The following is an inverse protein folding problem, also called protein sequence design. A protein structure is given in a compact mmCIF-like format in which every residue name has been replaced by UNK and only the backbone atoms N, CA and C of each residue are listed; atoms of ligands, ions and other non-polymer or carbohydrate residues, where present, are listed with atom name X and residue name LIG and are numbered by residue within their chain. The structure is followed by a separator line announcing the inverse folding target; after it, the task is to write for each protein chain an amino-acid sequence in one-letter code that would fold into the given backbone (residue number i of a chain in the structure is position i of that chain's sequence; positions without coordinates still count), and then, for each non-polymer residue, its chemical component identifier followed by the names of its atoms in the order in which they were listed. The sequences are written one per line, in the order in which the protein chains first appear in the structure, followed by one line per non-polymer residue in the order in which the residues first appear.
data_IF_368965381295
#
_entry.id   IF_368965381295
#
_cell.length_a   1.000
_cell.length_b   1.000
_cell.length_c   1.000
_cell.angle_alpha   90.00
_cell.angle_beta   90.00
_cell.angle_gamma   90.00
#
_symmetry.space_group_name_H-M   'P 1'
#
loop_
_entity.id
_entity.type
_entity.pdbx_description
1 polymer ?
#
# COMPACT_ATOMS: atom_id res chain seq x y z
N UNK A 1 -17.86 -16.95 -10.89
CA UNK A 1 -17.95 -15.48 -10.18
C UNK A 1 -16.38 -14.67 -10.22
N UNK A 2 -16.14 -13.73 -10.93
CA UNK A 2 -15.17 -13.05 -11.14
C UNK A 2 -15.35 -12.15 -9.68
N UNK A 3 -14.43 -12.52 -8.63
CA UNK A 3 -14.09 -11.01 -7.74
C UNK A 3 -13.59 -10.00 -8.11
N UNK A 4 -14.36 -9.34 -8.63
CA UNK A 4 -14.56 -8.15 -9.13
C UNK A 4 -12.96 -7.03 -8.31
N UNK A 5 -12.13 -7.00 -8.71
CA UNK A 5 -11.29 -5.94 -7.93
C UNK A 5 -12.03 -4.69 -7.76
N UNK A 6 -11.41 -4.21 -6.57
CA UNK A 6 -11.67 -2.81 -6.07
C UNK A 6 -10.87 -1.83 -6.34
N UNK A 7 -9.59 -2.53 -6.25
CA UNK A 7 -8.38 -1.42 -6.74
C UNK A 7 -7.67 -2.01 -7.75
N UNK A 8 -7.37 -1.16 -9.06
CA UNK A 8 -6.13 -2.09 -9.58
C UNK A 8 -4.75 -1.84 -9.49
N UNK A 9 -4.21 -2.88 -9.37
CA UNK A 9 -2.93 -3.16 -8.41
C UNK A 9 -2.04 -2.45 -9.21
N UNK A 10 -1.42 -2.03 -10.47
CA UNK A 10 -0.75 -1.42 -11.16
C UNK A 10 -0.81 -0.26 -11.51
N UNK A 11 -2.72 0.58 -11.60
CA UNK A 11 -2.86 1.72 -11.59
C UNK A 11 -2.59 2.80 -10.14
N UNK A 12 -3.88 1.61 -9.36
CA UNK A 12 -3.85 2.61 -7.97
C UNK A 12 -2.71 2.51 -6.99
N UNK A 13 -1.46 3.04 -6.95
CA UNK A 13 -0.06 2.86 -6.59
C UNK A 13 -0.12 3.11 -5.20
N UNK A 14 -1.11 3.96 -4.39
CA UNK A 14 -1.35 4.29 -3.28
C UNK A 14 -1.83 3.58 -2.27
N UNK A 15 -2.82 2.76 -2.67
CA UNK A 15 -3.68 1.22 -2.32
C UNK A 15 -2.70 0.05 -2.38
N UNK A 16 -2.76 -0.93 -1.50
CA UNK A 16 -2.27 -2.17 -1.37
C UNK A 16 -3.42 -3.25 -0.77
N UNK A 17 -3.46 -4.43 -1.36
CA UNK A 17 -3.92 -5.42 -0.28
C UNK A 17 -3.08 -6.28 0.37
N UNK A 18 -3.32 -5.82 1.35
CA UNK A 18 -2.29 -5.90 2.65
C UNK A 18 -1.84 -7.78 2.47
N UNK A 19 -2.51 -8.62 1.69
CA UNK A 19 -1.86 -9.48 1.97
C UNK A 19 -0.89 -9.70 0.90
N UNK A 20 -0.58 -8.85 -0.16
CA UNK A 20 0.22 -9.16 -1.03
C UNK A 20 1.46 -8.70 -0.70
N UNK A 21 1.82 -7.53 0.42
CA UNK A 21 3.32 -7.52 1.10
C UNK A 21 3.87 -8.20 1.94
N UNK A 22 2.39 -8.78 2.38
CA UNK A 22 2.97 -10.70 3.37
C UNK A 22 3.16 -11.58 2.81
N UNK A 23 2.75 -11.82 1.20
CA UNK A 23 3.58 -12.71 0.34
C UNK A 23 4.85 -12.73 0.13
N UNK A 24 5.01 -11.41 -0.45
CA UNK A 24 6.24 -11.09 -0.82
C UNK A 24 7.11 -10.89 0.71
N UNK A 25 6.85 -11.06 1.63
CA UNK A 25 7.86 -10.70 3.00
C UNK A 25 8.10 -12.37 3.06
N UNK A 26 7.24 -13.34 3.08
CA UNK A 26 7.00 -15.01 2.72
C UNK A 26 8.71 -15.54 2.14
N UNK A 27 8.45 -14.90 0.92
CA UNK A 27 8.91 -15.45 0.13
C UNK A 27 10.86 -14.88 -0.02
N UNK A 28 10.85 -13.47 1.09
CA UNK A 28 11.93 -12.56 1.27
C UNK A 28 12.31 -13.87 2.47
N UNK A 29 11.65 -13.97 3.57
CA UNK A 29 11.80 -14.71 4.69
C UNK A 29 12.38 -16.12 4.47
N UNK A 30 11.89 -17.01 4.00
CA UNK A 30 12.12 -17.86 3.36
C UNK A 30 13.77 -18.29 2.37
N UNK A 31 13.63 -17.46 1.18
CA UNK A 31 14.82 -17.34 0.72
C UNK A 31 15.83 -16.52 1.33
N UNK A 32 15.62 -15.88 2.14
CA UNK A 32 17.11 -15.32 2.92
C UNK A 32 17.35 -16.28 4.10
N UNK A 33 16.46 -17.27 5.03
CA UNK A 33 17.04 -18.10 5.25
C UNK A 33 17.69 -19.15 4.46
N UNK A 34 17.42 -20.10 3.57
CA UNK A 34 18.11 -20.98 2.99
C UNK A 34 19.30 -20.29 2.71
N UNK A 35 19.67 -19.36 1.91
CA UNK A 35 20.40 -18.37 1.56
C UNK A 35 21.61 -18.46 2.86
N UNK A 36 21.30 -18.28 4.29
CA UNK A 36 21.88 -17.83 5.39
C UNK A 36 22.31 -19.16 5.66
N UNK A 37 21.48 -20.45 5.60
CA UNK A 37 21.33 -21.47 6.09
C UNK A 37 22.24 -22.66 5.01
N UNK A 38 22.55 -22.23 3.90
CA UNK A 38 23.41 -22.90 2.92
C UNK A 38 24.64 -22.08 2.62
N UNK A 39 24.61 -21.46 3.20
CA UNK A 39 25.84 -20.27 2.78
C UNK A 39 25.51 -19.93 1.18
N UNK A 40 24.70 -19.65 0.31
CA UNK A 40 24.54 -19.62 -0.63
C UNK A 40 24.00 -18.00 -0.86
N UNK A 41 24.80 -16.84 -0.93
CA UNK A 41 25.14 -15.51 -0.71
C UNK A 41 24.25 -15.15 -2.19
N UNK A 42 24.78 -15.39 -3.35
CA UNK A 42 24.22 -15.01 -4.35
C UNK A 42 22.69 -15.00 -4.28
N UNK A 43 21.82 -15.98 -3.27
CA UNK A 43 20.26 -15.48 -3.61
C UNK A 43 19.96 -14.37 -2.80
N UNK A 44 20.22 -13.75 -1.71
CA UNK A 44 20.60 -12.66 -1.08
C UNK A 44 20.62 -11.34 -2.18
N UNK A 45 21.75 -11.44 -2.80
CA UNK A 45 21.67 -10.36 -4.27
C UNK A 45 20.65 -10.35 -4.83
N UNK A 46 20.03 -11.70 -5.27
CA UNK A 46 18.78 -11.60 -5.89
C UNK A 46 17.40 -11.35 -5.58
N UNK A 47 17.12 -11.77 -4.35
CA UNK A 47 16.28 -10.76 -3.22
C UNK A 47 16.73 -10.06 -3.24
N UNK A 48 17.85 -8.88 -2.89
CA UNK A 48 18.02 -7.88 -2.84
C UNK A 48 17.75 -6.88 -3.98
N UNK A 49 18.13 -7.27 -5.18
CA UNK A 49 17.73 -6.94 -6.54
C UNK A 49 16.68 -6.94 -6.71
N UNK A 50 15.61 -7.76 -6.72
CA UNK A 50 14.18 -7.92 -6.43
C UNK A 50 13.59 -6.36 -5.89
N UNK A 51 13.77 -6.84 -4.68
CA UNK A 51 13.25 -5.39 -3.68
C UNK A 51 13.65 -3.93 -4.36
N UNK A 52 14.28 -3.90 -5.09
CA UNK A 52 15.20 -3.05 -5.41
C UNK A 52 14.30 -2.08 -6.79
N UNK A 53 14.49 -3.60 -7.20
CA UNK A 53 13.14 -3.20 -8.94
C UNK A 53 11.99 -2.85 -8.79
N UNK A 54 11.34 -3.45 -7.61
CA UNK A 54 9.96 -3.03 -7.56
C UNK A 54 10.02 -2.18 -6.83
N UNK A 55 10.65 -1.42 -5.97
CA UNK A 55 10.71 -0.03 -5.73
C UNK A 55 10.82 0.97 -6.06
N UNK A 56 11.73 0.76 -7.59
CA UNK A 56 12.14 1.58 -8.56
C UNK A 56 11.24 1.91 -9.63
N UNK A 57 10.69 0.90 -10.01
CA UNK A 57 10.23 0.06 -11.22
C UNK A 57 8.53 0.16 -10.96
N UNK A 58 8.00 -0.17 -10.01
CA UNK A 58 7.17 -0.13 -9.38
C UNK A 58 6.50 -1.93 -8.88
N UNK A 59 5.19 -2.32 -8.84
CA UNK A 59 4.99 -3.51 -8.38
C UNK A 59 4.80 -4.24 -9.66
N UNK A 60 4.00 -4.00 -10.91
CA UNK A 60 4.51 -5.07 -12.14
C UNK A 60 5.83 -5.37 -12.26
N UNK A 61 7.17 -5.07 -11.69
CA UNK A 61 8.63 -5.92 -11.95
C UNK A 61 8.26 -6.19 -10.51
N UNK A 62 7.97 -6.32 -9.65
CA UNK A 62 8.10 -7.48 -8.41
C UNK A 62 7.72 -8.78 -8.91
N UNK A 63 7.82 -9.23 -8.90
CA UNK A 63 7.72 -11.28 -9.57
C UNK A 63 6.48 -12.17 -8.02
N UNK A 64 7.11 -11.72 -6.87
CA UNK A 64 6.16 -11.91 -5.81
C UNK A 64 4.50 -11.16 -6.30
N UNK A 65 4.48 -9.95 -6.07
CA UNK A 65 3.56 -9.53 -6.58
C UNK A 65 2.68 -9.87 -7.10
N UNK A 66 3.46 -9.92 -8.73
CA UNK A 66 3.00 -10.14 -10.31
C UNK A 66 1.90 -11.84 -9.67
N UNK A 67 2.90 -12.85 -9.05
CA UNK A 67 2.43 -14.08 -9.18
C UNK A 67 1.30 -13.91 -7.98
N UNK A 68 1.23 -12.78 -6.98
CA UNK A 68 0.38 -12.63 -5.59
C UNK A 68 -1.16 -12.24 -6.72
N UNK A 69 -1.03 -11.16 -7.41
CA UNK A 69 -2.03 -10.29 -8.11
C UNK A 69 -2.63 -11.19 -9.29
N UNK A 70 -1.76 -12.16 -10.30
CA UNK A 70 -2.26 -13.18 -11.12
C UNK A 70 -2.77 -14.16 -10.78
N UNK A 71 -2.70 -15.00 -9.18
CA UNK A 71 -2.60 -16.29 -9.56
C UNK A 71 -3.33 -16.58 -7.99
N UNK A 72 -2.83 -15.84 -7.35
CA UNK A 72 -3.67 -15.85 -5.76
C UNK A 72 -4.32 -15.31 -5.66
N UNK A 73 -4.92 -13.94 -5.42
CA UNK A 73 -5.84 -12.81 -5.32
C UNK A 73 -7.20 -13.03 -5.98
N UNK A 74 -7.19 -13.73 -7.73
CA UNK A 74 -7.90 -14.12 -8.20
C UNK A 74 -9.11 -15.38 -7.41
N UNK A 75 -8.22 -16.14 -6.99
CA UNK A 75 -8.88 -17.69 -6.36
C UNK A 75 -9.20 -17.07 -4.72
N UNK A 76 -9.05 -16.43 -4.03
CA UNK A 76 -9.03 -16.06 -2.95
C UNK A 76 -9.55 -14.36 -2.27
N UNK A 77 -9.96 -13.78 -3.56
CA UNK A 77 -10.56 -12.65 -3.42
C UNK A 77 -9.45 -11.66 -2.76
N UNK A 78 -10.24 -10.51 -3.11
CA UNK A 78 -9.44 -8.95 -2.41
C UNK A 78 -9.26 -9.23 -1.09
N UNK A 79 -8.23 -8.39 -0.24
CA UNK A 79 -8.07 -8.49 0.91
C UNK A 79 -8.79 -7.12 1.30
N UNK A 80 -8.06 -6.58 2.92
CA UNK A 80 -8.24 -5.57 3.37
C UNK A 80 -7.16 -4.50 2.56
N UNK A 81 -7.18 -3.57 1.88
CA UNK A 81 -6.53 -2.75 1.13
C UNK A 81 -6.07 -1.10 2.19
N UNK A 82 -5.15 -1.55 2.18
CA UNK A 82 -3.82 -0.58 3.07
C UNK A 82 -3.17 0.54 2.16
N UNK A 83 -2.49 1.41 2.64
CA UNK A 83 -1.54 2.34 2.07
C UNK A 83 -0.11 1.78 2.17
N UNK A 84 -0.06 1.63 0.71
CA UNK A 84 1.42 0.94 -0.06
C UNK A 84 2.64 1.59 0.45
N UNK A 85 2.48 3.40 1.01
CA UNK A 85 3.90 4.12 1.63
C UNK A 85 4.54 2.85 2.61
N UNK A 86 4.35 2.65 3.35
CA UNK A 86 4.61 1.04 4.49
C UNK A 86 4.99 -0.01 4.13
N UNK A 87 4.93 -0.61 3.55
CA UNK A 87 5.56 -1.60 2.99
C UNK A 87 6.21 -1.21 1.83
N UNK A 88 6.66 -0.19 0.81
CA UNK A 88 7.39 0.33 0.19
C UNK A 88 8.47 0.64 0.74
N UNK A 89 8.36 1.45 1.67
CA UNK A 89 9.50 1.68 2.67
C UNK A 89 10.20 0.95 3.62
N UNK A 90 9.20 -0.71 3.92
CA UNK A 90 10.19 -1.56 4.28
C UNK A 90 10.98 -2.82 3.33
N UNK A 91 10.59 -2.29 1.90
CA UNK A 91 11.26 -2.80 0.75
C UNK A 91 12.42 -2.76 0.95
N UNK A 92 12.87 -0.82 0.87
CA UNK A 92 13.22 -0.28 0.83
C UNK A 92 14.40 -0.80 1.31
N UNK A 93 14.33 -0.42 2.87
CA UNK A 93 15.53 -1.41 4.10
C UNK A 93 15.58 -2.75 3.91
N UNK A 94 14.95 -3.41 3.45
CA UNK A 94 15.31 -5.12 2.94
C UNK A 94 16.22 -4.93 1.53
N UNK A 95 15.77 -4.39 0.73
CA UNK A 95 17.04 -4.16 -0.46
C UNK A 95 18.18 -3.71 -0.04
N UNK A 96 18.47 -2.67 0.99
CA UNK A 96 19.67 -2.44 1.45
C UNK A 96 20.43 -3.48 2.44
N UNK A 97 19.25 -3.65 3.50
CA UNK A 97 20.39 -5.15 3.97
C UNK A 97 20.45 -6.15 3.13
N UNK A 98 19.73 -6.56 2.66
CA UNK A 98 20.20 -7.82 1.40
C UNK A 98 21.29 -7.82 0.47
N UNK A 99 21.14 -6.41 0.01
CA UNK A 99 22.18 -6.38 -0.82
C UNK A 99 23.51 -5.78 -0.46
N UNK A 100 23.90 -5.26 1.10
CA UNK A 100 24.92 -5.02 1.73
C UNK A 100 25.02 -6.55 2.42
N UNK A 101 24.30 -7.55 2.71
CA UNK A 101 24.44 -9.24 3.12
C UNK A 101 25.21 -9.83 2.32
N UNK A 102 24.51 -9.82 0.62
CA UNK A 102 25.55 -10.42 -0.21
C UNK A 102 26.82 -9.52 -0.89
N UNK A 103 26.97 -8.52 -0.47
CA UNK A 103 28.20 -7.72 -0.89
C UNK A 103 29.51 -7.90 -0.12
N UNK A 104 28.98 -8.11 1.35
CA UNK A 104 30.00 -8.12 2.36
C UNK A 104 30.41 -9.91 2.40
N UNK A 105 29.07 -10.75 2.07
CA UNK A 105 29.81 -12.78 1.76
C UNK A 105 30.68 -12.35 0.26
N UNK A 106 30.51 -11.56 -0.45
CA UNK A 106 31.26 -11.52 -1.42
C UNK A 106 32.87 -11.18 -1.76
N UNK A 107 32.83 -10.24 -0.47
CA UNK A 107 34.06 -9.85 -0.12
C UNK A 107 34.74 -10.68 0.99
N UNK A 108 34.37 -12.00 1.23
CA UNK A 108 34.65 -12.36 1.90
C UNK A 108 34.40 -12.21 3.79
N UNK A 109 33.50 -11.06 4.10
CA UNK A 109 33.12 -11.40 5.33
C UNK A 109 31.67 -12.25 5.38
N UNK A 110 32.20 -13.45 5.61
CA UNK A 110 30.20 -13.98 5.43
C UNK A 110 29.69 -14.45 6.55
N UNK A 111 30.25 -13.94 7.75
CA UNK A 111 29.78 -13.95 9.13
C UNK A 111 28.79 -12.71 9.54
N UNK A 112 29.23 -11.51 8.75
CA UNK A 112 28.49 -10.48 8.77
C UNK A 112 27.52 -10.40 7.52
N UNK A 113 27.79 -10.80 6.28
CA UNK A 113 26.48 -11.50 5.63
C UNK A 113 25.26 -12.18 5.90
N UNK A 114 26.01 -13.72 6.75
CA UNK A 114 24.88 -14.41 7.49
C UNK A 114 24.08 -13.83 8.31
N UNK A 115 24.64 -12.84 9.18
CA UNK A 115 23.76 -11.77 10.48
C UNK A 115 23.41 -11.14 9.75
N UNK A 116 23.14 -9.89 8.98
CA UNK A 116 22.53 -9.26 8.40
C UNK A 116 21.39 -10.21 7.05
N UNK A 117 21.80 -11.05 6.65
CA UNK A 117 20.84 -12.12 6.41
C UNK A 117 19.91 -13.00 7.08
N UNK A 118 20.02 -13.46 8.47
CA UNK A 118 19.15 -13.61 9.12
C UNK A 118 18.35 -12.51 9.75
N UNK A 119 18.98 -11.19 10.22
CA UNK A 119 18.03 -9.96 10.44
C UNK A 119 16.71 -10.15 9.81
N UNK A 120 17.08 -9.84 8.47
CA UNK A 120 16.09 -9.80 7.30
C UNK A 120 15.05 -10.78 7.50
N UNK A 121 15.50 -12.16 7.20
CA UNK A 121 15.16 -13.83 7.70
C UNK A 121 14.13 -13.48 9.14
N UNK A 122 14.52 -13.34 10.14
CA UNK A 122 14.02 -12.78 11.41
C UNK A 122 12.44 -11.82 11.30
N UNK A 123 13.06 -10.70 10.88
CA UNK A 123 12.28 -9.73 10.49
C UNK A 123 10.92 -9.92 9.63
N UNK A 124 11.21 -10.85 8.71
CA UNK A 124 10.13 -10.69 7.64
C UNK A 124 9.49 -11.89 7.79
N UNK A 125 10.08 -12.76 8.58
CA UNK A 125 8.94 -14.16 9.38
C UNK A 125 8.41 -13.97 10.28
N UNK A 126 8.72 -12.67 11.56
CA UNK A 126 7.99 -12.35 12.09
C UNK A 126 7.04 -11.41 11.74
N UNK A 127 6.77 -11.16 10.64
CA UNK A 127 5.87 -10.03 9.80
C UNK A 127 5.11 -11.06 9.41
N UNK A 128 5.20 -12.20 8.20
CA UNK A 128 3.88 -13.47 7.66
C UNK A 128 3.65 -13.88 9.19
N UNK A 129 4.32 -14.19 10.34
CA UNK A 129 3.38 -15.39 11.17
C UNK A 129 2.88 -14.26 12.13
N UNK A 130 3.22 -12.81 12.49
CA UNK A 130 2.38 -12.12 13.42
C UNK A 130 1.11 -11.10 12.67
N UNK A 131 1.67 -10.83 11.48
CA UNK A 131 1.19 -9.73 10.67
C UNK A 131 1.95 -8.12 11.07
N UNK A 132 2.93 -8.16 12.19
CA UNK A 132 3.62 -7.13 12.37
C UNK A 132 4.73 -6.84 11.77
N UNK A 133 4.44 -5.94 10.31
CA UNK A 133 6.04 -5.28 9.89
C UNK A 133 6.90 -4.25 10.39
N UNK A 134 7.50 -4.52 11.55
CA UNK A 134 8.72 -3.67 11.48
C UNK A 134 8.78 -3.12 10.83
N UNK A 135 9.35 -2.70 9.52
CA UNK A 135 9.66 -1.88 8.79
C UNK A 135 8.25 -0.90 8.44
N UNK A 136 7.61 -1.57 8.58
CA UNK A 136 6.00 -0.90 8.53
C UNK A 136 5.41 0.61 9.47
N UNK A 137 5.97 -0.55 10.58
CA UNK A 137 5.43 0.49 12.18
C UNK A 137 6.47 1.45 12.30
N UNK A 138 8.04 1.62 12.17
CA UNK A 138 8.92 2.12 11.87
C UNK A 138 8.65 3.37 11.10
N UNK A 139 8.27 3.28 9.82
CA UNK A 139 7.93 4.14 8.80
C UNK A 139 6.05 4.94 9.10
N UNK A 140 5.26 4.32 9.95
CA UNK A 140 4.08 4.96 10.65
C UNK A 140 4.72 5.80 11.74
N UNK A 141 5.32 5.83 12.45
CA UNK A 141 6.14 6.48 13.53
C UNK A 141 6.98 7.84 12.80
N UNK A 142 7.89 7.64 11.66
CA UNK A 142 8.63 8.55 11.58
C UNK A 142 7.40 9.27 10.36
N UNK A 143 6.27 8.75 9.80
CA UNK A 143 5.47 9.60 9.34
C UNK A 143 4.77 10.66 10.08
N UNK A 144 4.38 10.03 11.46
CA UNK A 144 3.62 10.75 12.33
C UNK A 144 4.68 12.05 12.83
N UNK A 145 5.53 11.73 13.53
CA UNK A 145 6.75 12.54 13.94
C UNK A 145 7.06 13.84 12.70
N UNK A 146 7.19 13.16 11.15
CA UNK A 146 7.37 14.58 10.10
C UNK A 146 5.94 15.16 9.76
N UNK A 147 4.82 14.78 10.52
CA UNK A 147 3.32 15.41 10.45
C UNK A 147 2.88 14.95 8.84
N UNK A 148 3.16 13.72 8.31
CA UNK A 148 2.63 13.31 7.16
C UNK A 148 1.60 12.55 7.35
N UNK A 149 0.39 13.11 7.14
CA UNK A 149 -1.20 12.49 7.73
C UNK A 149 -0.92 11.16 6.74
N UNK A 150 -0.85 10.38 7.59
CA UNK A 150 -1.29 9.03 6.65
C UNK A 150 -2.93 9.19 6.23
N UNK A 151 -3.16 8.67 5.07
CA UNK A 151 -4.55 8.65 4.48
C UNK A 151 -4.50 7.63 3.29
N UNK A 152 -5.38 6.70 2.82
CA UNK A 152 -5.65 6.49 2.10
C UNK A 152 -6.23 7.50 0.71
N UNK A 153 -6.85 8.54 1.25
CA UNK A 153 -7.48 9.46 0.07
C UNK A 153 -6.19 10.46 0.24
N UNK A 154 -5.22 10.19 -0.91
CA UNK A 154 -4.41 11.12 -1.30
C UNK A 154 -4.63 11.40 -2.83
N UNK A 155 -5.39 10.71 -3.39
CA UNK A 155 -5.75 10.84 -4.61
C UNK A 155 -6.83 10.17 -5.27
N UNK A 156 -8.27 10.94 -5.83
CA UNK A 156 -9.00 10.27 -5.91
C UNK A 156 -9.00 10.67 -7.57
N UNK A 157 -9.58 9.18 -8.12
CA UNK A 157 -9.87 9.17 -9.58
C UNK A 157 -10.90 9.43 -9.85
N UNK A 158 -10.90 10.98 -10.73
CA UNK A 158 -12.54 11.25 -11.19
C UNK A 158 -12.92 10.61 -12.24
N UNK A 159 -11.97 10.06 -12.99
CA UNK A 159 -12.49 9.46 -13.86
C UNK A 159 -13.38 7.89 -13.87
N UNK A 160 -13.20 7.13 -13.15
CA UNK A 160 -13.56 6.00 -11.82
C UNK A 160 -15.36 6.90 -11.56
N UNK A 161 -15.46 7.91 -11.00
CA UNK A 161 -15.92 8.51 -10.51
C UNK A 161 -17.22 9.30 -11.63
N UNK A 162 -16.36 9.21 -13.02
CA UNK A 162 -17.73 10.18 -14.06
C UNK A 162 -17.32 11.25 -13.73
N UNK A 163 -16.08 11.83 -13.16
CA UNK A 163 -16.87 13.46 -12.80
C UNK A 163 -15.88 14.46 -13.30
N UNK A 164 -16.17 15.54 -14.06
CA UNK A 164 -15.17 16.14 -14.69
C UNK A 164 -14.46 17.03 -13.96
N UNK A 165 -13.28 17.33 -14.16
CA UNK A 165 -11.99 17.92 -13.28
C UNK A 165 -12.52 19.57 -13.14
N UNK A 166 -12.98 19.84 -11.82
CA UNK A 166 -13.58 21.25 -12.12
C UNK A 166 -12.43 22.21 -10.29
N UNK A 167 -12.67 23.06 -10.56
CA UNK A 167 -12.38 23.75 -9.78
C UNK A 167 -12.92 24.05 -8.38
N UNK A 168 -12.63 23.61 -6.83
CA UNK A 168 -13.65 24.38 -5.53
C UNK A 168 -14.20 22.45 -5.95
N UNK A 169 -13.80 21.49 -6.20
CA UNK A 169 -14.73 19.90 -6.26
C UNK A 169 -14.39 19.67 -4.92
N UNK A 170 -15.69 19.12 -3.98
CA UNK A 170 -15.55 18.27 -3.29
C UNK A 170 -16.53 17.04 -3.65
N UNK A 171 -15.59 16.03 -2.75
CA UNK A 171 -16.21 15.00 -2.84
C UNK A 171 -16.66 14.49 -1.58
N UNK A 172 -18.02 14.33 -1.58
CA UNK A 172 -19.13 13.91 -0.13
C UNK A 172 -19.03 12.34 -0.28
N UNK A 173 -18.61 11.73 0.54
CA UNK A 173 -19.18 10.20 0.76
C UNK A 173 -20.31 10.25 2.02
N UNK A 174 -21.13 9.88 1.48
CA UNK A 174 -22.79 9.61 2.04
C UNK A 174 -22.80 8.51 2.36
N UNK A 175 -24.21 8.42 3.23
CA UNK A 175 -25.25 7.17 3.22
C UNK A 175 -26.36 7.46 3.25
N UNK A 176 -26.98 6.63 3.09
CA UNK A 176 -28.80 7.23 3.31
C UNK A 176 -29.53 7.59 4.34
N UNK A 177 -29.01 7.09 5.40
CA UNK A 177 -29.60 6.78 7.07
C UNK A 177 -29.18 7.93 7.45
N UNK A 178 -28.04 8.78 7.08
CA UNK A 178 -26.89 9.33 7.62
C UNK A 178 -28.02 11.23 7.79
N UNK A 179 -28.08 11.65 8.52
CA UNK A 179 -29.04 12.74 9.08
C UNK A 179 -28.22 14.01 8.73
N UNK A 180 -26.89 13.57 9.33
CA UNK A 180 -25.56 15.15 9.16
C UNK A 180 -25.49 15.16 7.86
N UNK A 181 -25.40 13.84 6.84
CA UNK A 181 -25.37 14.26 5.31
C UNK A 181 -26.13 14.75 4.97
N UNK A 182 -27.29 14.95 5.05
CA UNK A 182 -28.38 15.71 4.48
C UNK A 182 -28.08 16.83 4.71
N UNK A 183 -27.58 17.38 5.59
CA UNK A 183 -27.48 19.03 6.22
C UNK A 183 -25.82 19.44 5.65
N UNK A 184 -24.89 19.23 5.63
CA UNK A 184 -23.48 19.17 4.70
C UNK A 184 -23.41 19.64 3.55
N UNK A 185 -24.23 18.80 2.53
CA UNK A 185 -23.98 18.91 1.09
C UNK A 185 -24.72 20.01 1.02
N UNK A 186 -26.56 20.57 1.75
CA UNK A 186 -26.43 22.18 0.80
C UNK A 186 -25.67 23.12 1.66
N UNK A 187 -24.91 22.64 2.51
CA UNK A 187 -23.98 24.06 3.34
C UNK A 187 -23.15 23.93 2.60
N UNK A 188 -22.07 22.91 1.97
CA UNK A 188 -20.81 22.87 0.69
C UNK A 188 -21.20 23.96 -0.56
N UNK A 189 -22.52 23.35 -0.61
CA UNK A 189 -22.97 24.48 -2.00
C UNK A 189 -23.64 25.94 -2.15
N UNK A 190 -23.84 26.31 -0.72
CA UNK A 190 -24.05 27.46 -0.57
C UNK A 190 -22.66 28.31 -0.27
N UNK A 191 -21.78 27.38 -0.03
CA UNK A 191 -20.38 28.00 0.13
C UNK A 191 -19.45 28.06 -1.17
N UNK A 192 -20.61 27.88 -2.50
CA UNK A 192 -20.06 28.30 -3.73
C UNK A 192 -18.98 26.89 -4.06
N UNK A 193 -19.25 25.80 -3.21
CA UNK A 193 -18.14 24.38 -3.88
C UNK A 193 -19.31 23.51 -4.72
N UNK A 194 -18.79 23.38 -5.71
CA UNK A 194 -19.28 21.96 -6.45
C UNK A 194 -19.41 20.31 -5.99
N UNK A 195 -20.48 20.04 -5.40
CA UNK A 195 -20.24 18.55 -4.30
C UNK A 195 -20.71 17.51 -5.34
N UNK A 196 -19.93 17.03 -5.40
CA UNK A 196 -20.21 15.04 -6.18
C UNK A 196 -20.36 14.38 -4.77
N UNK A 197 -21.68 13.93 -4.59
CA UNK A 197 -22.12 12.85 -3.72
C UNK A 197 -22.13 11.41 -4.12
N UNK A 198 -21.22 10.74 -3.00
CA UNK A 198 -20.68 9.15 -3.44
C UNK A 198 -21.44 8.44 -1.89
N UNK A 199 -22.40 8.03 -3.05
CA UNK A 199 -23.21 6.81 -1.46
C UNK A 199 -22.52 5.56 -1.29
N UNK A 200 -22.44 5.66 -0.03
CA UNK A 200 -21.27 4.26 0.39
C UNK A 200 -21.86 3.21 0.45
N UNK A 201 -23.52 2.77 0.68
CA UNK A 201 -24.12 1.89 0.38
C UNK A 201 -24.30 1.16 -0.90
N UNK A 202 -24.09 1.90 -2.03
CA UNK A 202 -23.95 1.59 -3.35
C UNK A 202 -22.69 1.35 -3.64
N UNK A 203 -21.78 2.14 -3.74
CA UNK A 203 -20.74 1.99 -4.20
C UNK A 203 -19.63 2.03 -2.48
N UNK A 204 -19.45 0.38 -1.91
CA UNK A 204 -19.05 -0.24 -0.97
C UNK A 204 -17.42 -0.29 -1.50
N UNK A 205 -17.30 -0.32 -2.79
CA UNK A 205 -15.85 -0.68 -3.48
C UNK A 205 -14.94 0.48 -3.39
N UNK A 206 -16.00 2.12 -3.71
CA UNK A 206 -14.95 2.68 -3.34
C UNK A 206 -14.54 3.72 -2.09
N UNK A 207 -15.93 3.09 -0.65
CA UNK A 207 -15.98 3.53 0.20
C UNK A 207 -14.51 2.64 0.84
N UNK A 208 -14.20 1.29 0.34
CA UNK A 208 -13.11 0.31 0.87
C UNK A 208 -11.83 1.38 -0.07
N UNK A 209 -12.18 0.93 -1.24
CA UNK A 209 -10.64 1.93 -1.73
C UNK A 209 -9.59 2.95 -1.09
N UNK A 210 -11.26 4.14 -0.73
CA UNK A 210 -10.43 5.05 0.13
C UNK A 210 -10.41 4.97 1.18
N UNK A 211 -11.04 4.38 2.34
CA UNK A 211 -11.06 4.07 3.67
C UNK A 211 -12.02 4.80 4.38
N UNK A 212 -12.82 4.95 3.72
CA UNK A 212 -13.80 5.85 4.24
C UNK A 212 -14.52 4.76 5.46
N UNK A 213 -14.48 5.10 6.55
CA UNK A 213 -15.55 4.32 7.52
C UNK A 213 -15.92 4.93 8.31
N UNK A 214 -16.26 6.08 8.19
CA UNK A 214 -17.31 7.29 8.62
C UNK A 214 -18.08 7.88 7.72
N UNK A 215 -19.44 8.18 7.82
CA UNK A 215 -19.63 9.49 7.25
C UNK A 215 -20.89 10.68 8.07
N UNK A 216 -20.80 11.86 7.65
CA UNK A 216 -20.53 12.13 6.29
C UNK A 216 -18.86 12.46 6.14
N UNK A 217 -18.23 11.83 5.02
CA UNK A 217 -16.44 12.47 5.22
C UNK A 217 -16.67 13.16 3.68
N UNK A 218 -16.39 14.43 3.48
CA UNK A 218 -15.67 15.51 2.75
C UNK A 218 -14.20 15.59 2.26
N UNK A 219 -14.00 15.86 1.45
CA UNK A 219 -12.61 16.15 1.27
C UNK A 219 -12.70 17.06 -0.51
N UNK A 220 -11.79 18.01 -0.44
CA UNK A 220 -11.59 18.93 -1.59
C UNK A 220 -10.43 18.04 -2.38
N UNK A 221 -10.90 18.06 -3.82
CA UNK A 221 -10.17 17.36 -4.43
C UNK A 221 -9.93 18.81 -5.91
N UNK A 222 -8.38 18.31 -6.17
CA UNK A 222 -8.49 19.16 -7.33
C UNK A 222 -8.49 18.80 -8.91
N UNK A 223 -7.74 19.48 -9.67
CA UNK A 223 -8.42 18.99 -11.04
C UNK A 223 -7.65 17.52 -11.07
N UNK A 224 -6.30 17.64 -10.84
CA UNK A 224 -5.35 16.37 -10.96
C UNK A 224 -5.59 15.01 -10.08
N UNK A 225 -7.13 15.56 -9.13
CA UNK A 225 -7.54 14.39 -8.32
C UNK A 225 -6.88 14.22 -7.49
N UNK A 226 -5.86 15.25 -6.52
CA UNK A 226 -5.04 15.51 -5.66
C UNK A 226 -6.12 15.87 -4.28
N UNK A 227 -6.25 14.98 -3.02
CA UNK A 227 -6.89 15.47 -2.09
C UNK A 227 -6.12 16.99 -1.62
N UNK A 228 -6.63 17.94 -1.13
CA UNK A 228 -5.72 19.03 -0.52
C UNK A 228 -6.63 18.97 1.19
N UNK A 229 -7.72 18.61 1.42
CA UNK A 229 -7.88 18.70 3.14
C UNK A 229 -9.27 18.01 2.91
N UNK A 230 -9.87 18.05 4.09
CA UNK A 230 -10.84 17.44 4.51
C UNK A 230 -12.04 19.20 4.58
N UNK A 231 -12.86 18.71 4.01
CA UNK A 231 -13.84 19.97 3.88
C UNK A 231 -14.84 20.36 4.82
#
# INVERSE_FOLDING_TARGET
MSNARTADPYKDLLVIDSRAPRFNQLVVATGSLIAVLTGFWPLLAVLGTQLAVSVLFGRKYCLPCVFYFEVVQPRFGEGELEDSRAPRFANIIGAVFLLSAAAFSAFGFVTVGAVLGGIVAALAGLAVSTGLCVGCEVYKVLAKVRGIKGGLLQRIDLEQLGVLPEENLVVLFTHPLCSECQTVKPRLEREGRHVVSIDVSKRKDLAKKYGVTLVPFAVTVGVDGRVYGRA
#
